data_IF_318870265977
#
_entry.id   IF_318870265977
#
_cell.length_a   1.000
_cell.length_b   1.000
_cell.length_c   1.000
_cell.angle_alpha   90.00
_cell.angle_beta   90.00
_cell.angle_gamma   90.00
#
_symmetry.space_group_name_H-M   'P 1'
#
loop_
_entity.id
_entity.type
_entity.pdbx_description
1 polymer ?
#
# COMPACT_ATOMS: atom_id res chain seq x y z
N UNK A 1 -31.26 -17.30 3.52
CA UNK A 1 -29.80 -16.68 3.66
C UNK A 1 -28.97 -17.08 5.21
N UNK A 2 -28.07 -18.47 4.69
CA UNK A 2 -27.49 -19.26 5.79
C UNK A 2 -26.88 -18.40 6.54
N UNK A 3 -27.18 -18.60 8.30
CA UNK A 3 -26.58 -17.79 9.14
C UNK A 3 -25.53 -18.57 9.22
N UNK A 4 -25.07 -19.69 8.77
CA UNK A 4 -23.80 -20.47 9.15
C UNK A 4 -22.67 -19.84 8.13
N UNK A 5 -22.63 -19.62 6.86
CA UNK A 5 -22.09 -19.03 6.26
C UNK A 5 -21.72 -17.48 6.76
N UNK A 6 -22.38 -16.36 6.98
CA UNK A 6 -22.12 -15.47 7.61
C UNK A 6 -21.16 -15.60 8.84
N UNK A 7 -21.40 -15.86 9.43
CA UNK A 7 -20.72 -16.95 11.01
C UNK A 7 -19.23 -17.13 10.54
N UNK A 8 -18.47 -17.57 9.61
CA UNK A 8 -17.73 -18.09 9.17
C UNK A 8 -16.78 -17.04 8.59
N UNK A 9 -17.23 -16.08 7.67
CA UNK A 9 -16.97 -15.11 7.06
C UNK A 9 -16.53 -14.22 7.98
N UNK A 10 -16.97 -14.41 9.11
CA UNK A 10 -16.48 -12.79 10.18
C UNK A 10 -15.45 -13.22 10.98
N UNK A 11 -15.34 -14.21 11.21
CA UNK A 11 -14.56 -15.35 12.01
C UNK A 11 -13.33 -15.31 11.40
N UNK A 12 -13.15 -14.81 9.94
CA UNK A 12 -12.00 -15.29 8.83
C UNK A 12 -11.90 -13.76 9.10
N UNK A 13 -12.14 -12.44 8.88
CA UNK A 13 -12.02 -11.50 8.70
C UNK A 13 -11.57 -11.37 10.14
N UNK A 14 -12.07 -11.07 10.79
CA UNK A 14 -11.77 -11.28 12.64
C UNK A 14 -10.38 -11.96 12.68
N UNK A 15 -9.30 -12.85 12.47
CA UNK A 15 -8.66 -13.81 12.66
C UNK A 15 -7.56 -12.89 11.27
N UNK A 16 -8.28 -12.48 9.85
CA UNK A 16 -7.15 -11.40 9.24
C UNK A 16 -6.51 -10.54 9.57
N UNK A 17 -7.55 -9.85 10.55
CA UNK A 17 -7.04 -8.34 11.52
C UNK A 17 -6.50 -8.79 12.48
N UNK A 18 -6.64 -9.99 13.56
CA UNK A 18 -5.64 -10.05 14.00
C UNK A 18 -4.17 -10.30 13.41
N UNK A 19 -3.85 -11.32 12.13
CA UNK A 19 -2.86 -10.99 11.53
C UNK A 19 -2.26 -10.46 10.93
N UNK A 20 -2.93 -8.90 10.70
CA UNK A 20 -2.69 -7.70 9.92
C UNK A 20 -1.68 -7.11 11.29
N UNK A 21 -2.31 -7.10 12.63
CA UNK A 21 -1.90 -6.40 13.73
C UNK A 21 -0.81 -6.88 14.50
N UNK A 22 -0.56 -8.22 14.38
CA UNK A 22 0.53 -8.83 14.86
C UNK A 22 1.39 -8.91 13.74
N UNK A 23 0.99 -8.47 12.24
CA UNK A 23 2.30 -7.98 11.62
C UNK A 23 3.11 -6.99 11.70
N UNK A 24 2.06 -5.88 11.66
CA UNK A 24 2.48 -4.69 11.83
C UNK A 24 2.96 -4.48 13.49
N UNK A 25 2.91 -5.19 14.11
CA UNK A 25 3.63 -5.23 15.56
C UNK A 25 4.88 -5.67 15.79
N UNK A 26 5.28 -6.98 15.00
CA UNK A 26 6.14 -8.03 14.07
C UNK A 26 7.27 -6.91 13.99
N UNK A 27 6.85 -5.86 12.67
CA UNK A 27 7.35 -5.13 11.46
C UNK A 27 8.11 -4.30 12.34
N UNK A 28 7.44 -3.18 12.96
CA UNK A 28 7.24 -2.38 14.17
C UNK A 28 8.55 -2.39 14.95
N UNK A 29 8.68 -3.94 15.70
CA UNK A 29 9.71 -4.24 16.76
C UNK A 29 10.69 -4.43 15.93
N UNK A 30 10.55 -5.40 14.96
CA UNK A 30 12.46 -5.77 13.94
C UNK A 30 13.10 -4.15 13.23
N UNK A 31 12.03 -3.40 13.26
CA UNK A 31 12.44 -2.17 12.39
C UNK A 31 13.11 -1.62 13.79
N UNK A 32 12.60 -1.23 14.67
CA UNK A 32 13.23 -0.16 15.58
C UNK A 32 14.64 -0.92 16.10
N UNK A 33 14.61 -2.15 16.41
CA UNK A 33 16.07 -3.33 16.86
C UNK A 33 16.65 -2.74 14.80
N UNK A 34 16.54 -2.99 13.98
CA UNK A 34 17.13 -2.79 12.98
C UNK A 34 17.89 -1.43 13.33
N UNK A 35 17.12 -0.16 13.87
CA UNK A 35 17.65 1.03 13.91
C UNK A 35 19.11 0.70 14.86
N UNK A 36 18.52 0.28 15.38
CA UNK A 36 19.66 0.05 16.93
C UNK A 36 20.85 -0.66 16.37
N UNK A 37 21.10 -1.62 15.66
CA UNK A 37 21.78 -2.81 14.90
C UNK A 37 22.62 -2.03 13.97
N UNK A 38 22.26 -1.63 12.89
CA UNK A 38 22.38 -0.58 11.72
C UNK A 38 22.50 -2.27 11.11
N UNK A 39 22.06 -3.02 10.51
CA UNK A 39 22.41 -4.33 9.75
C UNK A 39 22.91 -3.52 8.22
N UNK A 40 23.61 -4.60 7.54
CA UNK A 40 24.34 -4.65 6.38
C UNK A 40 23.38 -4.37 5.64
N UNK A 41 23.58 -3.80 4.29
CA UNK A 41 22.82 -3.11 3.42
C UNK A 41 22.05 -4.37 2.85
N UNK A 42 22.67 -6.08 2.48
CA UNK A 42 22.05 -7.09 2.13
C UNK A 42 21.28 -7.23 2.76
N UNK A 43 21.23 -7.19 4.04
CA UNK A 43 20.38 -7.76 5.31
C UNK A 43 18.88 -6.60 4.78
N UNK A 44 19.26 -5.28 5.13
CA UNK A 44 18.30 -4.39 4.69
C UNK A 44 17.22 -4.68 3.42
N UNK A 45 17.87 -5.16 2.70
CA UNK A 45 16.72 -4.97 1.34
C UNK A 45 16.16 -6.27 1.12
N UNK A 46 16.99 -7.94 2.10
CA UNK A 46 16.00 -8.91 2.53
C UNK A 46 14.87 -8.66 3.05
N UNK A 47 15.47 -8.06 4.63
CA UNK A 47 14.36 -7.64 5.19
C UNK A 47 12.86 -6.79 4.45
N UNK A 48 13.54 -5.76 3.99
CA UNK A 48 12.52 -4.90 3.13
C UNK A 48 11.46 -5.39 1.98
N UNK A 49 12.21 -6.74 1.15
CA UNK A 49 11.54 -7.43 0.67
C UNK A 49 10.79 -8.49 1.22
N UNK A 50 11.11 -8.90 2.13
CA UNK A 50 10.22 -10.43 3.13
C UNK A 50 8.81 -9.60 3.61
N UNK A 51 9.31 -8.63 4.16
CA UNK A 51 8.22 -7.38 4.83
C UNK A 51 6.98 -7.08 3.73
N UNK A 52 7.67 -6.73 2.14
CA UNK A 52 7.10 -5.91 1.58
C UNK A 52 5.91 -7.51 0.97
N UNK A 53 6.63 -8.83 0.60
CA UNK A 53 5.73 -10.50 0.53
C UNK A 53 5.08 -10.16 1.57
N UNK A 54 5.30 -10.38 2.79
CA UNK A 54 4.17 -10.36 3.83
C UNK A 54 2.89 -9.59 3.87
N UNK A 55 3.46 -8.51 3.82
CA UNK A 55 2.24 -7.25 3.86
C UNK A 55 1.32 -8.13 2.38
N UNK A 56 2.00 -8.06 1.40
CA UNK A 56 0.85 -8.23 0.05
C UNK A 56 0.11 -9.70 0.31
N UNK A 57 0.77 -10.50 0.78
CA UNK A 57 0.21 -12.22 1.55
C UNK A 57 -1.14 -11.75 2.24
N UNK A 58 -1.09 -10.55 3.10
CA UNK A 58 -2.19 -10.17 3.77
C UNK A 58 -2.82 -10.03 3.22
N UNK A 59 -2.51 -8.98 2.39
CA UNK A 59 -3.88 -8.54 1.49
C UNK A 59 -4.79 -9.24 0.44
N UNK A 60 -3.71 -9.88 0.13
CA UNK A 60 -4.47 -11.35 -0.74
C UNK A 60 -5.61 -12.34 0.23
N UNK A 61 -5.23 -12.13 1.45
CA UNK A 61 -5.95 -12.77 2.44
C UNK A 61 -7.37 -12.01 3.37
N UNK A 62 -6.94 -10.63 3.24
CA UNK A 62 -8.08 -9.73 3.07
C UNK A 62 -8.82 -9.58 1.88
N UNK A 63 -8.32 -9.89 0.65
CA UNK A 63 -9.28 -9.84 -0.20
C UNK A 63 -10.11 -11.22 -0.69
N UNK A 64 -10.06 -12.24 -0.22
CA UNK A 64 -10.38 -13.71 -0.54
C UNK A 64 -11.62 -13.64 0.14
N UNK A 65 -11.29 -12.83 1.73
CA UNK A 65 -12.42 -12.70 2.60
C UNK A 65 -13.44 -12.28 1.97
N UNK A 66 -13.70 -10.99 0.76
CA UNK A 66 -14.82 -10.11 0.44
C UNK A 66 -15.56 -10.98 0.30
N UNK A 67 -16.58 -10.47 -0.27
CA UNK A 67 -17.52 -11.21 -1.16
C UNK A 67 -17.50 -10.41 -2.21
N UNK A 68 -17.99 -11.21 -3.39
CA UNK A 68 -18.17 -10.91 -4.86
C UNK A 68 -17.85 -9.25 -4.90
N UNK A 69 -19.25 -8.33 -4.43
CA UNK A 69 -19.49 -6.95 -4.68
C UNK A 69 -18.29 -5.90 -3.82
N UNK A 70 -17.71 -6.92 -2.68
CA UNK A 70 -16.10 -6.15 -2.13
C UNK A 70 -15.27 -6.09 -2.83
N UNK A 71 -14.92 -7.52 -3.69
CA UNK A 71 -13.83 -7.79 -4.32
C UNK A 71 -13.97 -6.98 -5.37
N UNK A 72 -14.98 -6.36 -6.30
CA UNK A 72 -14.95 -6.15 -7.26
C UNK A 72 -14.72 -4.75 -6.57
N UNK A 73 -15.65 -4.02 -5.67
CA UNK A 73 -15.12 -2.54 -5.34
C UNK A 73 -13.64 -2.56 -4.87
N UNK A 74 -12.86 -3.19 -4.15
CA UNK A 74 -11.33 -3.55 -3.69
C UNK A 74 -10.43 -3.16 -4.74
N UNK A 75 -10.43 -4.12 -5.53
CA UNK A 75 -9.70 -3.71 -7.23
C UNK A 75 -9.97 -2.63 -7.73
N UNK A 76 -11.42 -1.88 -8.03
CA UNK A 76 -11.67 -0.89 -8.28
C UNK A 76 -10.57 0.46 -7.58
N UNK A 77 -10.74 0.12 -6.60
CA UNK A 77 -10.32 1.37 -5.62
C UNK A 77 -8.45 1.12 -5.74
N UNK A 78 -8.42 -0.10 -5.79
CA UNK A 78 -6.52 -0.39 -6.13
C UNK A 78 -5.95 0.12 -7.26
N UNK A 79 -7.07 -0.11 -8.05
CA UNK A 79 -6.23 0.37 -9.83
C UNK A 79 -6.46 1.63 -9.95
N UNK A 80 -7.20 2.81 -8.90
CA UNK A 80 -6.97 4.33 -9.41
C UNK A 80 -5.95 4.60 -8.00
N UNK A 81 -6.02 3.98 -7.12
CA UNK A 81 -4.74 4.07 -6.58
C UNK A 81 -3.19 3.77 -7.25
N UNK A 82 -3.39 3.12 -7.48
CA UNK A 82 -2.18 2.91 -8.68
C UNK A 82 -1.71 3.62 -9.95
N UNK A 83 -3.01 4.15 -9.94
CA UNK A 83 -2.94 5.14 -11.37
C UNK A 83 -2.52 6.30 -10.61
N UNK A 84 -3.13 7.32 -9.49
CA UNK A 84 -2.72 8.06 -8.51
C UNK A 84 -1.08 8.09 -8.36
N UNK A 85 -0.92 6.57 -7.70
CA UNK A 85 0.84 6.66 -7.94
C UNK A 85 1.31 6.93 -8.80
N UNK A 86 1.64 5.53 -9.70
CA UNK A 86 2.42 5.86 -10.66
C UNK A 86 2.31 7.16 -11.21
N UNK A 87 1.22 8.47 -11.39
CA UNK A 87 1.16 9.31 -12.02
C UNK A 87 2.01 10.65 -10.65
N UNK A 88 1.73 10.26 -9.42
CA UNK A 88 2.42 11.04 -8.72
C UNK A 88 4.02 10.76 -8.74
N UNK A 89 4.11 9.41 -8.81
CA UNK A 89 5.83 9.05 -8.94
C UNK A 89 6.30 9.70 -10.28
N UNK A 90 5.62 9.28 -11.57
CA UNK A 90 6.24 10.20 -12.55
C UNK A 90 6.31 11.81 -12.54
N UNK A 91 5.44 12.38 -12.16
CA UNK A 91 5.16 13.50 -11.53
C UNK A 91 6.28 14.03 -10.92
N UNK A 92 7.06 13.20 -9.52
CA UNK A 92 8.16 13.73 -8.93
C UNK A 92 9.58 13.02 -9.47
N UNK A 93 9.46 12.43 -10.64
CA UNK A 93 11.21 11.89 -11.25
C UNK A 93 10.71 12.68 -12.12
N UNK A 94 9.63 13.26 -13.07
CA UNK A 94 9.96 14.39 -13.93
C UNK A 94 10.65 15.76 -13.69
N UNK A 95 9.81 16.40 -12.53
CA UNK A 95 10.16 17.21 -11.83
C UNK A 95 11.66 17.24 -11.25
N UNK A 96 12.45 16.23 -10.22
CA UNK A 96 13.60 15.79 -10.09
C UNK A 96 14.59 15.67 -11.16
N UNK A 97 14.17 15.46 -12.57
CA UNK A 97 15.21 15.43 -13.87
C UNK A 97 15.20 17.01 -14.62
N UNK A 98 13.50 17.60 -14.50
CA UNK A 98 14.11 19.22 -14.50
C UNK A 98 14.80 20.07 -13.91
N UNK A 99 14.39 19.24 -12.50
CA UNK A 99 15.56 20.77 -11.54
C UNK A 99 17.12 20.24 -11.83
N UNK A 100 17.36 18.98 -11.86
CA UNK A 100 18.83 18.26 -12.39
C UNK A 100 19.26 18.98 -13.43
N UNK A 101 18.67 19.18 -14.89
CA UNK A 101 19.18 19.98 -15.75
C UNK A 101 19.09 21.01 -15.93
N UNK A 102 18.59 21.86 -15.39
CA UNK A 102 18.75 23.32 -14.49
C UNK A 102 19.56 23.77 -13.71
N UNK A 103 20.34 23.09 -13.11
CA UNK A 103 21.56 22.78 -12.01
C UNK A 103 22.40 22.85 -13.13
N UNK A 104 22.64 21.29 -13.86
CA UNK A 104 23.50 20.72 -14.62
C UNK A 104 23.10 20.35 -15.72
N UNK A 105 23.42 20.77 -16.74
CA UNK A 105 23.38 20.62 -18.26
C UNK A 105 23.64 19.59 -18.59
N UNK A 106 24.21 18.40 -17.95
CA UNK A 106 24.95 17.10 -18.62
C UNK A 106 24.24 16.26 -17.98
N UNK A 107 23.48 16.34 -16.67
CA UNK A 107 23.13 14.91 -15.70
C UNK A 107 23.37 14.10 -15.85
N UNK A 108 24.90 14.12 -15.09
CA UNK A 108 26.17 13.40 -15.16
C UNK A 108 25.76 11.87 -13.93
N UNK A 109 25.00 12.84 -12.97
CA UNK A 109 24.41 12.45 -12.24
C UNK A 109 22.84 11.91 -11.65
N UNK A 110 22.68 10.83 -11.77
CA UNK A 110 20.64 10.23 -12.38
C UNK A 110 20.54 11.04 -10.55
N UNK A 111 19.50 11.75 -10.66
CA UNK A 111 18.78 12.51 -9.42
C UNK A 111 18.06 11.88 -8.52
N UNK A 112 18.54 11.92 -6.99
CA UNK A 112 17.67 10.83 -5.99
C UNK A 112 16.23 11.35 -6.20
N UNK A 113 15.60 10.41 -6.01
CA UNK A 113 13.94 10.74 -5.55
C UNK A 113 14.20 11.18 -4.18
N UNK A 114 13.19 12.36 -3.92
CA UNK A 114 13.27 13.03 -2.50
C UNK A 114 12.04 12.28 -2.18
N UNK A 115 12.46 11.39 -0.63
CA UNK A 115 11.83 10.72 0.19
C UNK A 115 10.54 11.29 0.60
N UNK A 116 10.50 12.90 0.82
CA UNK A 116 9.07 13.12 1.59
C UNK A 116 8.01 13.47 0.04
N UNK A 117 8.42 13.85 -1.09
CA UNK A 117 7.23 13.82 -2.07
C UNK A 117 7.05 12.75 -2.67
N UNK A 118 7.49 11.27 -2.53
CA UNK A 118 7.67 10.27 -2.70
C UNK A 118 6.45 9.64 -1.69
N UNK A 119 7.01 10.09 -0.61
CA UNK A 119 5.85 9.70 0.80
C UNK A 119 4.50 10.43 0.62
N UNK A 120 4.26 11.76 0.10
CA UNK A 120 3.07 11.89 -0.33
C UNK A 120 2.48 11.08 -1.02
N UNK A 121 2.60 11.05 -2.13
CA UNK A 121 2.36 10.53 -3.49
C UNK A 121 1.55 8.63 -2.46
N UNK A 122 2.34 8.28 -2.20
CA UNK A 122 2.04 7.17 -1.03
C UNK A 122 0.15 7.05 -0.50
N UNK A 123 0.86 8.32 0.33
CA UNK A 123 -0.24 8.91 1.40
C UNK A 123 -1.66 9.33 0.08
N UNK A 124 -0.88 10.00 -0.79
CA UNK A 124 -2.55 10.60 -1.48
C UNK A 124 -3.12 9.04 -2.14
N UNK A 125 -2.59 8.10 -2.78
CA UNK A 125 -2.80 7.04 -3.27
C UNK A 125 -3.88 6.18 -2.38
N UNK A 126 -3.00 5.66 -1.22
CA UNK A 126 -3.91 5.29 0.06
C UNK A 126 -5.35 6.20 0.42
N UNK A 127 -4.75 7.49 0.58
CA UNK A 127 -6.24 8.10 0.89
C UNK A 127 -7.24 8.25 -0.60
N UNK A 128 -6.86 7.64 -1.76
CA UNK A 128 -7.85 7.97 -2.69
C UNK A 128 -8.44 6.54 -2.68
N UNK A 129 -7.66 5.75 -1.99
CA UNK A 129 -8.43 4.47 -2.33
C UNK A 129 -8.92 4.01 -1.37
N UNK A 130 -8.98 4.68 0.16
CA UNK A 130 -9.97 4.90 0.52
C UNK A 130 -11.53 5.52 0.39
N UNK A 131 -11.17 6.79 -0.09
CA UNK A 131 -12.11 7.77 -0.57
C UNK A 131 -13.01 6.77 -1.67
N UNK A 132 -12.63 6.29 -2.64
CA UNK A 132 -12.95 5.36 -3.96
C UNK A 132 -13.94 4.30 -3.07
N UNK A 133 -13.24 3.92 -2.19
CA UNK A 133 -14.15 2.59 -1.52
C UNK A 133 -15.54 3.27 -0.59
N UNK A 134 -14.78 4.06 -0.17
CA UNK A 134 -16.24 4.86 0.96
C UNK A 134 -17.39 5.44 -0.28
N UNK A 135 -16.87 6.15 -1.55
CA UNK A 135 -17.93 6.34 -2.57
C UNK A 135 -18.80 5.34 -3.32
N UNK A 136 -17.97 3.84 -3.54
CA UNK A 136 -18.15 2.78 -4.04
C UNK A 136 -19.13 2.05 -3.06
N UNK A 137 -18.90 1.94 -2.15
CA UNK A 137 -20.00 1.65 -0.53
C UNK A 137 -21.28 2.37 -0.39
N UNK A 138 -21.22 4.06 -0.44
CA UNK A 138 -22.03 4.82 -0.47
C UNK A 138 -23.32 4.92 -1.69
N UNK A 139 -22.85 4.55 -2.96
CA UNK A 139 -23.56 4.32 -4.06
C UNK A 139 -24.29 2.91 -4.16
N UNK A 140 -23.27 2.25 -4.03
CA UNK A 140 -24.20 0.90 -4.10
C UNK A 140 -25.16 1.16 -2.64
N UNK A 141 -25.48 1.48 -1.88
CA UNK A 141 -26.24 1.61 -0.46
C UNK A 141 -27.32 2.37 -0.85
N UNK A 142 -27.26 3.08 -2.11
CA UNK A 142 -28.28 4.33 -2.50
C UNK A 142 -28.90 3.39 -3.41
N UNK A 143 -28.85 2.42 -3.84
CA UNK A 143 -29.89 1.60 -4.79
C UNK A 143 -29.14 1.27 -6.24
N UNK A 144 -28.09 0.60 -6.15
CA UNK A 144 -27.98 0.33 -7.49
C UNK A 144 -29.03 -0.50 -8.23
#
# INVERSE_FOLDING_TARGET
MNTTKQSTRDRQWTRTRQAELAYQVVFSAVFLIGIYFRPSSAVFWLFSAAVMLGGFAIWIWQYRALDELGKARFAFSWMVSGMVFSSGVALVLMWAIYDALKRDHTLENVPSLPFWPMYIVLCVGLLTMWLTNLYLRGRDGRGG
#
